data_IF_874587375887
#
_entry.id   IF_874587375887
#
_cell.length_a   1.000
_cell.length_b   1.000
_cell.length_c   1.000
_cell.angle_alpha   90.00
_cell.angle_beta   90.00
_cell.angle_gamma   90.00
#
_symmetry.space_group_name_H-M   'P 1'
#
loop_
_entity.id
_entity.type
_entity.pdbx_description
1 polymer ?
#
# COMPACT_ATOMS: atom_id res chain seq x y z
N UNK A 1 -9.27 7.92 41.06
CA UNK A 1 -9.47 8.64 39.78
C UNK A 1 -8.77 8.97 39.36
N UNK A 2 -8.80 8.13 37.90
CA UNK A 2 -7.87 8.36 36.69
C UNK A 2 -7.43 9.84 35.59
N UNK A 3 -6.07 10.18 36.23
CA UNK A 3 -5.43 11.03 35.44
C UNK A 3 -5.88 11.29 34.22
N UNK A 4 -5.72 12.66 34.13
CA UNK A 4 -6.25 12.69 32.42
C UNK A 4 -5.32 13.13 31.03
N UNK A 5 -6.08 12.48 30.16
CA UNK A 5 -5.87 12.58 28.78
C UNK A 5 -4.74 13.93 28.54
N UNK A 6 -3.85 13.78 27.94
CA UNK A 6 -3.41 14.99 27.51
C UNK A 6 -3.62 14.90 26.19
N UNK A 7 -4.40 16.61 25.51
CA UNK A 7 -4.58 16.65 24.14
C UNK A 7 -3.41 17.05 23.55
N UNK A 8 -3.04 15.96 22.55
CA UNK A 8 -1.97 16.34 21.65
C UNK A 8 -2.19 17.90 20.91
N UNK A 9 -1.81 19.14 20.94
CA UNK A 9 -1.69 19.86 19.92
C UNK A 9 -0.66 19.73 18.92
N UNK A 10 -0.88 19.69 17.17
CA UNK A 10 -0.32 19.26 16.44
C UNK A 10 0.28 20.60 15.74
N UNK A 11 0.06 21.74 16.30
CA UNK A 11 0.63 22.76 15.78
C UNK A 11 2.29 23.37 16.19
N UNK A 12 2.73 23.72 15.56
CA UNK A 12 4.58 24.22 15.56
C UNK A 12 5.30 23.03 16.07
N UNK A 13 6.43 23.02 14.81
CA UNK A 13 7.52 23.10 14.84
C UNK A 13 8.16 23.57 13.15
N UNK A 14 8.18 24.59 12.95
CA UNK A 14 8.75 25.46 11.86
C UNK A 14 9.86 25.63 11.90
N UNK A 15 11.26 24.50 11.42
CA UNK A 15 12.27 24.21 11.16
C UNK A 15 12.23 23.74 9.52
N UNK A 16 13.24 24.72 8.65
CA UNK A 16 13.36 24.09 7.49
C UNK A 16 14.23 22.65 6.54
N UNK A 17 13.33 21.45 6.78
CA UNK A 17 13.97 20.50 6.64
C UNK A 17 13.93 20.38 5.08
N UNK A 18 15.26 20.38 4.70
CA UNK A 18 15.17 19.85 3.25
C UNK A 18 14.78 18.13 2.71
N UNK A 19 14.42 17.79 2.72
CA UNK A 19 14.36 16.73 2.23
C UNK A 19 14.37 15.79 0.87
N UNK A 20 15.61 15.14 0.32
CA UNK A 20 16.08 14.18 -0.86
C UNK A 20 14.49 13.69 -1.54
N UNK A 21 13.90 13.73 -2.91
CA UNK A 21 12.72 13.34 -2.98
C UNK A 21 13.30 12.41 -4.01
N UNK A 22 12.92 11.14 -3.37
CA UNK A 22 13.00 10.04 -4.19
C UNK A 22 12.33 9.83 -5.70
N UNK A 23 12.35 10.03 -6.40
CA UNK A 23 11.75 9.96 -7.69
C UNK A 23 12.57 9.10 -8.71
N UNK A 24 12.45 7.78 -9.14
CA UNK A 24 13.08 6.92 -10.01
C UNK A 24 12.64 7.72 -11.58
N UNK A 25 14.00 7.73 -12.20
CA UNK A 25 14.35 7.73 -13.37
C UNK A 25 15.68 6.79 -13.87
N UNK A 26 15.54 5.87 -14.86
CA UNK A 26 16.44 4.79 -15.40
C UNK A 26 17.50 4.78 -14.49
N UNK A 27 17.31 3.86 -13.85
CA UNK A 27 18.30 3.14 -13.33
C UNK A 27 18.99 1.65 -14.13
N UNK A 28 20.28 1.88 -14.67
CA UNK A 28 20.79 0.75 -14.76
C UNK A 28 21.26 0.48 -14.26
N UNK A 29 20.66 -0.96 -13.50
CA UNK A 29 21.82 -1.49 -12.17
C UNK A 29 22.29 -2.51 -12.48
N UNK A 30 24.01 -2.23 -12.88
CA UNK A 30 25.11 -3.08 -12.65
C UNK A 30 25.13 -3.36 -11.53
N UNK A 31 24.88 -5.26 -11.52
CA UNK A 31 25.08 -6.03 -10.24
C UNK A 31 26.42 -6.27 -9.79
N UNK A 32 26.90 -5.83 -8.42
CA UNK A 32 28.51 -6.42 -8.13
C UNK A 32 27.88 -8.19 -8.02
N UNK A 33 29.44 -8.60 -8.77
CA UNK A 33 29.36 -9.88 -8.04
C UNK A 33 30.26 -10.14 -6.99
N UNK A 34 29.40 -11.12 -6.00
CA UNK A 34 29.85 -11.63 -4.62
C UNK A 34 30.97 -11.19 -4.03
N UNK A 35 31.24 -11.01 -3.21
CA UNK A 35 32.47 -10.92 -2.13
C UNK A 35 32.11 -10.78 -0.47
N UNK A 36 32.24 -11.55 0.30
CA UNK A 36 31.85 -11.42 1.82
C UNK A 36 32.75 -10.51 2.44
N UNK A 37 32.08 -9.55 2.96
CA UNK A 37 32.59 -8.77 4.28
C UNK A 37 31.05 -7.63 4.47
N UNK A 38 31.25 -8.09 5.72
CA UNK A 38 30.05 -7.14 6.90
C UNK A 38 30.24 -5.77 6.88
N UNK A 39 29.32 -5.33 5.73
CA UNK A 39 28.79 -4.14 6.20
C UNK A 39 27.82 -3.39 5.31
N UNK A 40 26.79 -2.44 5.46
CA UNK A 40 25.93 -2.54 4.71
C UNK A 40 26.30 -1.42 3.76
N UNK A 41 26.24 -1.00 2.42
CA UNK A 41 27.05 -0.32 1.57
C UNK A 41 25.68 1.40 1.99
N UNK A 42 26.51 1.96 2.22
CA UNK A 42 26.24 3.10 2.22
C UNK A 42 25.47 3.50 1.05
N UNK A 43 24.05 3.64 0.88
CA UNK A 43 23.70 4.49 -0.12
C UNK A 43 24.50 5.86 -1.00
N UNK A 44 24.91 5.04 -1.89
CA UNK A 44 25.71 6.28 -2.73
C UNK A 44 25.04 7.33 -3.63
N UNK A 45 25.16 8.57 -3.72
CA UNK A 45 24.15 9.39 -4.58
C UNK A 45 23.97 9.72 -5.89
N UNK A 46 24.66 8.35 -6.67
CA UNK A 46 25.10 8.46 -7.80
C UNK A 46 24.21 7.91 -8.75
N UNK A 47 22.79 7.37 -8.32
CA UNK A 47 22.39 6.51 -9.46
C UNK A 47 20.55 7.09 -9.09
N UNK A 48 20.75 7.82 -8.89
CA UNK A 48 18.62 8.61 -9.19
C UNK A 48 18.96 9.96 -9.99
N UNK A 49 18.64 9.83 -11.27
CA UNK A 49 18.55 11.15 -11.79
C UNK A 49 17.21 12.25 -11.32
N UNK A 50 17.18 13.07 -10.76
CA UNK A 50 15.72 13.38 -9.83
C UNK A 50 15.10 14.53 -10.93
N UNK A 51 13.80 14.39 -10.90
CA UNK A 51 13.18 15.42 -11.18
C UNK A 51 12.44 16.12 -9.93
N UNK A 52 13.08 16.95 -9.31
CA UNK A 52 12.92 17.28 -7.85
C UNK A 52 11.15 18.07 -8.29
N UNK A 53 10.25 17.25 -7.93
CA UNK A 53 9.00 17.96 -7.46
C UNK A 53 9.47 19.30 -6.82
N UNK A 54 9.37 20.69 -7.08
CA UNK A 54 9.34 21.70 -6.46
C UNK A 54 8.43 22.14 -5.34
N UNK A 55 7.58 21.32 -4.79
CA UNK A 55 7.03 21.40 -3.34
C UNK A 55 7.96 21.81 -2.61
N UNK A 56 7.61 23.22 -2.00
CA UNK A 56 8.30 24.07 -1.16
C UNK A 56 7.52 23.27 -0.54
N UNK A 57 8.60 22.58 1.32
CA UNK A 57 8.27 22.00 2.32
C UNK A 57 6.77 22.83 2.60
N UNK A 58 6.20 23.89 2.30
CA UNK A 58 4.93 24.67 3.21
C UNK A 58 3.87 24.43 2.87
N UNK A 59 3.88 23.74 1.21
CA UNK A 59 2.35 23.39 0.75
C UNK A 59 1.98 22.12 0.58
N UNK A 60 2.45 20.67 1.68
CA UNK A 60 1.84 19.32 1.65
C UNK A 60 0.05 19.37 1.95
N UNK A 61 -0.88 19.33 1.23
CA UNK A 61 -1.85 18.58 1.10
C UNK A 61 -2.33 17.58 1.91
N UNK A 62 -2.91 17.29 2.57
CA UNK A 62 -3.38 15.90 2.90
C UNK A 62 -4.26 15.13 2.11
N UNK A 63 -4.46 13.81 1.85
CA UNK A 63 -5.49 13.38 1.39
C UNK A 63 -6.94 13.43 1.59
N UNK A 64 -6.64 14.09 3.29
CA UNK A 64 -7.87 14.44 4.31
C UNK A 64 -8.82 15.71 3.32
N UNK A 65 -7.73 16.22 2.75
CA UNK A 65 -8.28 17.69 1.64
C UNK A 65 -8.27 17.84 0.32
N UNK A 66 -8.64 16.53 0.21
CA UNK A 66 -9.73 16.43 -1.47
C UNK A 66 -11.27 16.77 -1.34
N UNK A 67 -11.38 17.77 -2.09
CA UNK A 67 -12.16 18.36 -2.96
C UNK A 67 -13.57 17.80 -3.52
N UNK A 68 -13.33 16.07 -3.52
CA UNK A 68 -14.38 15.45 -4.49
C UNK A 68 -13.62 14.03 -4.25
N UNK A 69 -14.93 13.46 -4.74
CA UNK A 69 -14.46 11.66 -4.54
C UNK A 69 -13.37 11.67 -5.49
N UNK A 70 -13.73 12.53 -6.74
CA UNK A 70 -12.88 12.05 -8.01
C UNK A 70 -11.60 12.01 -7.74
N UNK A 71 -10.76 13.61 -7.15
CA UNK A 71 -10.30 13.63 -6.64
C UNK A 71 -9.04 12.43 -5.21
N UNK A 72 -10.22 12.47 -4.82
CA UNK A 72 -9.48 11.43 -4.11
C UNK A 72 -8.88 9.55 -4.70
N UNK A 73 -10.22 9.35 -5.52
CA UNK A 73 -10.06 8.12 -6.02
C UNK A 73 -8.83 8.59 -7.49
N UNK A 74 -8.24 9.78 -8.06
CA UNK A 74 -7.23 9.62 -8.78
C UNK A 74 -6.11 9.61 -8.13
N UNK A 75 -6.52 10.41 -6.54
CA UNK A 75 -5.41 10.40 -6.05
C UNK A 75 -4.84 8.95 -5.49
N UNK A 76 -5.61 8.10 -5.06
CA UNK A 76 -5.34 6.52 -4.39
C UNK A 76 -4.83 6.11 -5.19
N UNK A 77 -5.25 6.43 -6.93
CA UNK A 77 -4.92 5.27 -8.34
C UNK A 77 -3.09 5.48 -8.01
N UNK A 78 -3.00 7.05 -7.85
CA UNK A 78 -1.57 7.66 -7.84
C UNK A 78 -0.44 6.76 -6.72
N UNK A 79 -1.67 6.76 -5.77
CA UNK A 79 -0.72 6.41 -4.68
C UNK A 79 -0.20 4.91 -4.88
N UNK A 80 -0.94 3.79 -4.97
CA UNK A 80 -0.83 2.37 -5.48
C UNK A 80 -0.26 2.38 -6.57
N UNK A 81 -0.11 2.89 -7.75
CA UNK A 81 0.80 3.09 -8.86
C UNK A 81 2.28 3.19 -8.52
N UNK A 82 2.14 4.96 -7.50
CA UNK A 82 3.76 5.02 -7.05
C UNK A 82 4.10 3.69 -5.97
N UNK A 83 3.13 3.17 -4.84
CA UNK A 83 4.07 2.39 -4.00
C UNK A 83 4.35 1.16 -4.87
N UNK A 84 4.03 0.61 -6.17
CA UNK A 84 3.90 -0.38 -6.85
C UNK A 84 5.21 -0.62 -7.80
N UNK A 85 5.32 1.21 -8.51
CA UNK A 85 6.77 1.54 -9.04
C UNK A 85 7.96 1.53 -7.69
N UNK A 86 7.68 1.95 -6.84
CA UNK A 86 8.49 1.28 -5.69
C UNK A 86 9.09 0.23 -5.56
N UNK A 87 7.92 -0.82 -5.47
CA UNK A 87 8.13 -2.25 -4.97
C UNK A 87 8.96 -2.66 -6.22
N UNK A 88 8.37 -2.66 -7.50
CA UNK A 88 9.50 -3.36 -8.45
C UNK A 88 10.41 -2.56 -8.57
N UNK A 89 11.21 -1.47 -8.25
CA UNK A 89 12.82 -1.42 -7.56
C UNK A 89 13.42 -2.26 -6.82
N UNK A 90 12.65 -2.95 -5.88
CA UNK A 90 13.37 -3.69 -4.97
C UNK A 90 12.63 -3.78 -3.36
N UNK A 91 11.89 -3.02 -3.46
CA UNK A 91 11.75 -2.45 -2.21
C UNK A 91 9.97 -2.99 -1.36
N UNK A 92 9.68 -3.07 0.17
CA UNK A 92 8.98 -2.74 0.63
C UNK A 92 8.27 -1.58 1.38
N UNK A 93 7.99 -0.55 1.43
CA UNK A 93 7.42 0.63 2.36
C UNK A 93 7.39 0.63 3.63
N UNK A 94 6.47 0.23 4.32
CA UNK A 94 6.47 -0.56 5.60
C UNK A 94 5.86 0.68 6.42
N UNK A 95 5.86 1.75 6.06
CA UNK A 95 5.44 2.92 7.13
C UNK A 95 4.02 3.88 5.86
N UNK A 96 3.61 3.36 4.88
CA UNK A 96 2.60 4.16 4.69
C UNK A 96 1.47 4.41 5.71
N UNK A 97 1.40 5.96 6.01
CA UNK A 97 0.41 6.54 6.34
C UNK A 97 -0.33 7.96 6.12
N UNK A 98 -1.08 8.87 6.66
CA UNK A 98 -1.38 9.80 6.07
C UNK A 98 -0.57 10.93 6.49
N UNK A 99 1.20 10.38 7.21
CA UNK A 99 1.71 11.44 6.97
C UNK A 99 2.86 11.24 5.95
N UNK A 100 2.83 10.04 5.38
CA UNK A 100 3.77 9.59 3.99
C UNK A 100 3.29 10.06 2.76
N UNK A 101 1.40 10.17 2.74
CA UNK A 101 0.35 9.99 1.63
C UNK A 101 0.56 11.80 1.34
N UNK A 102 0.56 12.16 0.08
CA UNK A 102 0.18 13.68 -0.33
C UNK A 102 -0.41 14.09 -1.16
N UNK A 103 -1.45 15.19 -1.87
CA UNK A 103 -1.95 15.44 -2.93
C UNK A 103 -0.79 16.51 -3.09
N UNK A 104 -0.92 16.44 -4.52
CA UNK A 104 -0.20 17.53 -5.29
C UNK A 104 -1.11 18.70 -5.45
N UNK A 105 -0.84 19.84 -5.16
CA UNK A 105 -1.90 21.10 -5.37
C UNK A 105 -2.30 21.34 -6.75
N UNK A 106 -1.12 20.94 -7.44
CA UNK A 106 -1.50 20.70 -9.19
C UNK A 106 -0.91 19.61 -9.92
N UNK A 107 -1.39 19.09 -10.53
CA UNK A 107 -1.03 17.73 -11.25
C UNK A 107 0.55 17.97 -12.34
N UNK A 108 0.87 17.14 -11.31
CA UNK A 108 2.69 17.23 -11.34
C UNK A 108 2.81 16.12 -13.64
N UNK A 109 3.64 16.87 -13.67
CA UNK A 109 3.88 16.00 -15.11
C UNK A 109 5.00 15.08 -14.56
N UNK A 110 4.74 13.84 -15.27
CA UNK A 110 5.79 12.34 -14.70
C UNK A 110 5.66 11.24 -16.03
N UNK A 111 6.79 10.75 -16.17
CA UNK A 111 6.28 9.51 -17.03
C UNK A 111 4.99 8.68 -16.71
N UNK A 112 4.61 8.04 -17.61
CA UNK A 112 3.43 7.09 -17.68
C UNK A 112 3.86 5.80 -17.07
N UNK A 113 2.64 5.61 -15.83
CA UNK A 113 3.27 4.29 -15.51
C UNK A 113 3.46 3.04 -16.24
N UNK A 114 4.33 2.48 -15.97
CA UNK A 114 4.92 1.17 -16.71
C UNK A 114 5.37 0.22 -16.06
N UNK A 115 4.80 -1.12 -16.18
CA UNK A 115 5.80 -2.15 -15.44
C UNK A 115 7.18 -2.32 -16.56
N UNK A 116 8.03 -2.21 -15.18
CA UNK A 116 9.35 -2.25 -15.71
C UNK A 116 10.05 -3.34 -16.64
N UNK A 117 10.57 -3.55 -18.22
CA UNK A 117 11.06 -4.90 -18.06
C UNK A 117 11.92 -5.96 -17.37
N UNK A 118 12.51 -5.10 -16.54
CA UNK A 118 13.54 -6.05 -15.74
C UNK A 118 12.60 -6.69 -14.59
N UNK A 119 11.58 -5.98 -14.37
CA UNK A 119 10.42 -6.57 -12.98
C UNK A 119 9.67 -8.06 -13.55
N UNK A 120 9.07 -8.04 -14.97
CA UNK A 120 8.38 -8.87 -15.59
C UNK A 120 9.32 -9.42 -15.57
N UNK A 121 10.68 -9.73 -16.29
CA UNK A 121 11.75 -11.07 -16.09
C UNK A 121 12.00 -11.29 -15.06
N UNK A 122 12.14 -10.44 -13.50
CA UNK A 122 12.35 -11.48 -12.46
C UNK A 122 11.44 -11.87 -11.97
N UNK A 123 10.05 -11.82 -12.19
CA UNK A 123 8.75 -11.77 -11.90
C UNK A 123 8.63 -13.45 -12.41
N UNK A 124 8.54 -13.24 -13.69
CA UNK A 124 8.45 -15.08 -14.34
C UNK A 124 9.19 -15.45 -14.23
N UNK A 125 10.41 -15.09 -14.14
CA UNK A 125 11.17 -16.19 -13.78
C UNK A 125 11.53 -17.17 -12.66
N UNK A 126 11.26 -15.95 -11.41
CA UNK A 126 10.66 -16.21 -10.15
C UNK A 126 9.87 -17.61 -9.81
N UNK A 127 8.73 -17.33 -10.86
CA UNK A 127 7.63 -19.00 -10.73
C UNK A 127 8.27 -19.93 -11.48
N UNK A 128 9.24 -20.11 -12.92
CA UNK A 128 9.86 -20.93 -13.13
C UNK A 128 10.88 -21.60 -12.56
N UNK A 129 11.29 -20.90 -11.58
CA UNK A 129 12.41 -21.34 -10.13
C UNK A 129 11.58 -21.93 -9.56
N UNK A 130 10.41 -21.12 -8.93
CA UNK A 130 9.66 -22.24 -7.81
C UNK A 130 8.75 -23.59 -8.36
N UNK A 131 8.78 -23.79 -9.62
CA UNK A 131 8.08 -24.51 -10.91
C UNK A 131 9.41 -26.04 -10.18
N UNK A 132 10.47 -25.45 -10.86
CA UNK A 132 11.65 -26.33 -10.67
C UNK A 132 11.93 -26.78 -9.44
N UNK A 133 12.21 -25.75 -8.10
CA UNK A 133 12.01 -26.56 -6.85
C UNK A 133 11.04 -27.34 -6.24
N UNK A 134 9.58 -27.26 -6.85
CA UNK A 134 8.42 -28.23 -6.55
C UNK A 134 8.29 -29.27 -7.36
N UNK A 135 9.41 -29.94 -7.99
CA UNK A 135 9.42 -31.07 -9.00
C UNK A 135 9.03 -31.92 -8.14
N UNK A 136 8.04 -32.99 -8.16
CA UNK A 136 8.15 -33.88 -7.40
C UNK A 136 7.43 -33.97 -6.06
N UNK A 137 7.36 -32.97 -5.74
CA UNK A 137 6.26 -32.44 -4.34
C UNK A 137 4.82 -32.18 -4.87
N UNK A 138 3.81 -32.87 -4.06
CA UNK A 138 2.23 -32.99 -4.38
C UNK A 138 2.23 -31.30 -3.90
N UNK A 139 2.16 -30.55 -5.07
CA UNK A 139 2.00 -28.94 -4.55
C UNK A 139 0.10 -29.30 -4.72
N UNK A 140 -0.38 -28.61 -3.77
CA UNK A 140 -1.50 -27.93 -3.84
C UNK A 140 -2.15 -26.84 -4.22
N UNK A 141 -3.08 -26.54 -4.53
CA UNK A 141 -3.92 -25.35 -5.07
C UNK A 141 -2.67 -24.38 -5.95
N UNK A 142 -2.12 -24.11 -4.88
CA UNK A 142 -1.39 -22.68 -5.08
C UNK A 142 -0.34 -22.83 -6.13
N UNK A 143 0.13 -23.81 -6.34
CA UNK A 143 0.90 -23.84 -8.32
C UNK A 143 0.23 -23.06 -8.80
N UNK A 144 -1.38 -23.52 -9.50
CA UNK A 144 -2.16 -23.09 -10.27
C UNK A 144 -2.08 -21.46 -10.41
N UNK A 145 -2.21 -20.55 -9.27
CA UNK A 145 -2.40 -19.27 -9.13
C UNK A 145 -1.23 -18.96 -9.58
N UNK A 146 -0.02 -19.35 -9.54
CA UNK A 146 1.26 -18.56 -9.56
C UNK A 146 1.68 -18.73 -11.23
N UNK A 147 0.83 -19.59 -11.79
CA UNK A 147 1.00 -19.71 -13.11
C UNK A 147 0.43 -18.34 -14.11
N UNK A 148 -0.84 -17.73 -13.22
CA UNK A 148 -1.14 -16.61 -14.18
C UNK A 148 -0.55 -15.59 -13.54
N UNK A 149 0.67 -15.28 -13.43
CA UNK A 149 1.35 -13.72 -13.42
C UNK A 149 1.80 -13.10 -14.37
N UNK A 150 1.95 -13.60 -15.50
CA UNK A 150 1.75 -12.75 -16.79
C UNK A 150 0.01 -12.29 -17.60
N UNK A 151 -0.55 -13.24 -16.76
CA UNK A 151 -1.84 -12.46 -17.25
C UNK A 151 -1.98 -10.98 -16.10
N UNK A 152 -1.74 -10.91 -14.68
CA UNK A 152 -1.93 -10.55 -13.89
C UNK A 152 -1.20 -8.91 -14.14
N UNK A 153 -0.05 -9.34 -14.95
CA UNK A 153 0.98 -7.70 -15.45
C UNK A 153 0.01 -7.05 -16.61
N UNK A 154 -0.48 -7.99 -17.46
CA UNK A 154 -1.16 -7.80 -18.67
C UNK A 154 -2.37 -6.97 -17.91
N UNK A 155 -2.73 -7.35 -16.90
CA UNK A 155 -4.44 -6.97 -16.53
C UNK A 155 -4.14 -5.52 -15.90
N UNK A 156 -3.28 -5.61 -15.07
CA UNK A 156 -2.90 -3.90 -14.58
C UNK A 156 -2.20 -2.88 -15.56
N UNK A 157 -1.50 -3.46 -16.80
CA UNK A 157 -1.39 -2.59 -17.74
C UNK A 157 -2.69 -2.16 -18.61
N UNK A 158 -3.45 -3.13 -19.02
CA UNK A 158 -5.12 -3.42 -19.56
C UNK A 158 -5.51 -1.81 -18.35
N UNK A 159 -6.04 -2.02 -17.20
CA UNK A 159 -6.66 -1.34 -16.16
C UNK A 159 -6.33 0.28 -16.75
N UNK A 160 -4.78 0.29 -16.26
CA UNK A 160 -3.92 1.60 -15.55
C UNK A 160 -4.56 2.45 -17.57
N UNK A 161 -4.67 1.67 -18.12
CA UNK A 161 -5.31 2.70 -19.26
C UNK A 161 -6.79 2.61 -19.91
N UNK A 162 -7.24 1.67 -19.29
CA UNK A 162 -9.13 2.24 -19.12
C UNK A 162 -9.15 2.18 -18.08
N UNK A 163 -8.50 3.27 -16.94
CA UNK A 163 -8.79 4.14 -16.03
C UNK A 163 -8.46 5.41 -16.59
N UNK A 164 -7.70 5.70 -17.68
CA UNK A 164 -6.89 6.62 -17.81
C UNK A 164 -6.21 7.35 -17.42
N UNK A 165 -5.49 6.42 -16.56
CA UNK A 165 -3.68 7.21 -15.93
C UNK A 165 -2.92 7.72 -17.36
N UNK A 166 -2.94 8.60 -17.00
CA UNK A 166 -2.22 9.38 -17.92
C UNK A 166 -0.21 9.94 -17.29
N UNK A 167 0.10 10.88 -17.97
CA UNK A 167 1.46 11.37 -17.39
C UNK A 167 1.18 12.35 -16.55
N UNK A 168 0.52 12.74 -15.86
CA UNK A 168 0.21 13.56 -14.81
C UNK A 168 0.02 12.87 -13.49
N UNK A 169 0.25 13.67 -12.05
CA UNK A 169 0.45 13.27 -11.05
C UNK A 169 -0.02 13.93 -10.30
N UNK A 170 -1.11 13.37 -9.62
CA UNK A 170 -2.36 14.22 -8.64
C UNK A 170 -2.41 13.64 -7.19
N UNK A 171 -1.19 12.84 -6.88
CA UNK A 171 -0.08 12.39 -5.31
C UNK A 171 0.34 11.34 -5.09
N UNK A 172 1.18 11.46 -4.49
CA UNK A 172 2.61 10.76 -3.89
C UNK A 172 2.85 10.43 -2.91
N UNK A 173 3.76 9.54 -2.61
CA UNK A 173 4.04 8.50 -1.14
C UNK A 173 5.67 9.05 -1.35
N UNK A 174 6.35 9.80 0.24
CA UNK A 174 7.13 9.82 0.89
C UNK A 174 7.43 9.06 1.94
N UNK A 175 8.69 9.47 2.56
CA UNK A 175 9.62 9.03 3.63
C UNK A 175 9.89 7.75 3.61
N UNK A 176 10.87 6.98 2.88
CA UNK A 176 11.05 5.58 2.60
C UNK A 176 12.61 5.69 3.88
N UNK A 177 11.99 5.91 4.63
CA UNK A 177 13.49 5.54 5.95
C UNK A 177 13.36 4.53 6.66
N UNK A 178 12.02 3.71 6.21
CA UNK A 178 11.49 2.67 7.07
C UNK A 178 11.27 1.27 6.13
N UNK A 179 11.81 1.69 4.68
CA UNK A 179 11.66 0.58 3.64
C UNK A 179 12.49 0.14 3.60
N UNK A 180 12.45 -0.97 3.41
CA UNK A 180 13.59 -2.18 3.66
C UNK A 180 13.54 -2.96 1.99
N UNK A 181 14.74 -3.20 0.85
CA UNK A 181 15.04 -4.46 0.13
C UNK A 181 13.87 -5.78 0.67
N UNK A 182 12.49 -6.07 -0.41
CA UNK A 182 12.17 -6.75 -0.21
C UNK A 182 13.05 -8.47 -0.01
N UNK A 183 14.68 -8.36 -0.80
CA UNK A 183 15.16 -9.53 -0.44
C UNK A 183 15.67 -9.81 1.07
N UNK A 184 15.77 -8.45 1.40
CA UNK A 184 15.91 -8.63 2.91
C UNK A 184 15.17 -9.49 4.07
N UNK A 185 13.64 -9.21 3.54
CA UNK A 185 12.69 -9.88 4.25
C UNK A 185 12.79 -11.44 3.72
N UNK A 186 12.89 -11.52 2.75
CA UNK A 186 12.98 -13.10 2.36
C UNK A 186 14.30 -14.29 2.79
N UNK A 187 15.53 -12.97 2.86
CA UNK A 187 16.74 -13.76 3.56
C UNK A 187 16.44 -13.99 4.78
N UNK A 188 16.06 -13.08 5.52
CA UNK A 188 15.77 -13.35 7.31
C UNK A 188 14.36 -14.17 7.53
N UNK A 189 14.10 -14.63 7.06
CA UNK A 189 12.88 -15.32 7.23
C UNK A 189 11.56 -14.49 8.06
N UNK A 190 10.92 -15.49 8.77
CA UNK A 190 9.81 -15.40 9.60
C UNK A 190 11.01 -14.05 11.12
N UNK A 191 12.20 -14.59 11.38
CA UNK A 191 13.01 -14.53 12.42
C UNK A 191 13.75 -13.47 12.49
N UNK A 192 13.97 -12.75 13.37
CA UNK A 192 14.94 -11.10 13.53
C UNK A 192 14.16 -10.24 12.95
N UNK A 193 13.46 -9.85 11.96
CA UNK A 193 12.37 -8.83 11.32
C UNK A 193 12.01 -7.95 12.68
N UNK A 194 13.07 -6.73 12.35
CA UNK A 194 12.05 -5.37 13.42
C UNK A 194 11.08 -5.32 12.74
N UNK A 195 9.93 -5.82 12.98
CA UNK A 195 8.68 -5.15 12.95
C UNK A 195 8.17 -3.46 13.03
N UNK A 196 8.32 -2.90 11.82
CA UNK A 196 7.94 -1.39 12.07
C UNK A 196 6.56 -1.17 11.12
N UNK A 197 6.31 -0.13 11.37
CA UNK A 197 4.58 0.44 10.59
C UNK A 197 3.91 1.11 12.25
N UNK A 198 3.35 1.99 11.72
CA UNK A 198 2.47 3.16 12.79
C UNK A 198 1.48 2.35 12.87
N UNK A 199 0.83 2.11 14.11
CA UNK A 199 -0.55 0.87 14.40
C UNK A 199 -1.70 1.25 13.53
N UNK A 200 -1.55 2.37 13.44
CA UNK A 200 -2.99 2.58 12.78
C UNK A 200 -3.46 2.58 11.61
N UNK A 201 -2.13 2.13 10.81
CA UNK A 201 -1.83 2.12 9.63
C UNK A 201 -1.67 0.58 9.04
N UNK A 202 -1.01 -0.23 9.57
CA UNK A 202 -0.11 -1.42 9.50
C UNK A 202 -1.80 -2.50 9.30
N UNK A 203 -1.27 -3.42 8.46
CA UNK A 203 -2.30 -4.56 8.44
C UNK A 203 -2.62 -5.16 9.84
N UNK A 204 -3.87 -6.18 10.43
CA UNK A 204 -4.35 -5.76 11.60
C UNK A 204 -3.24 -7.63 11.60
N UNK A 205 -2.84 -7.96 10.99
CA UNK A 205 -1.84 -9.56 11.29
C UNK A 205 -0.78 -9.09 11.71
N UNK A 206 0.00 -7.98 10.78
CA UNK A 206 1.50 -7.14 11.10
C UNK A 206 1.18 -6.55 12.77
N UNK A 207 -0.08 -6.02 12.99
CA UNK A 207 0.00 -5.33 14.29
C UNK A 207 -0.47 -6.40 15.65
N UNK A 208 -0.87 -7.80 15.08
CA UNK A 208 -0.87 -8.44 15.80
C UNK A 208 0.47 -9.68 16.35
N UNK A 209 1.28 -9.45 15.19
CA UNK A 209 2.57 -10.13 15.85
C UNK A 209 3.37 -8.99 16.18
N UNK A 210 3.09 -7.67 16.13
CA UNK A 210 3.87 -6.52 17.02
C UNK A 210 3.36 -7.02 18.52
N UNK A 211 1.92 -6.73 18.62
CA UNK A 211 1.30 -6.94 20.20
C UNK A 211 2.10 -8.31 20.51
N UNK A 212 1.76 -9.55 19.97
CA UNK A 212 2.55 -10.95 20.72
C UNK A 212 3.81 -11.21 20.76
N UNK A 213 4.83 -10.19 19.74
CA UNK A 213 5.94 -10.03 19.87
C UNK A 213 6.09 -11.43 19.19
N UNK A 214 5.37 -11.77 18.03
CA UNK A 214 5.63 -13.44 17.39
C UNK A 214 6.59 -13.09 15.98
N UNK A 215 7.13 -13.71 15.86
CA UNK A 215 7.77 -13.80 13.77
C UNK A 215 6.56 -13.53 13.18
N UNK A 216 6.87 -12.90 11.89
CA UNK A 216 6.11 -12.30 10.64
C UNK A 216 6.80 -11.91 9.75
N UNK A 217 6.50 -12.40 8.46
CA UNK A 217 7.05 -12.23 6.86
C UNK A 217 6.34 -11.15 6.70
N UNK A 218 7.03 -9.90 6.98
CA UNK A 218 5.82 -8.54 5.89
C UNK A 218 5.81 -8.72 4.62
N UNK A 219 5.21 -8.45 4.20
CA UNK A 219 4.46 -8.86 2.68
C UNK A 219 3.97 -7.42 1.55
N UNK A 220 3.72 -7.60 0.63
CA UNK A 220 3.58 -6.58 0.00
C UNK A 220 2.03 -6.39 0.19
N UNK A 221 0.86 -6.99 0.46
CA UNK A 221 -0.30 -7.24 1.30
C UNK A 221 -0.29 -6.43 2.30
N UNK A 222 0.75 -6.08 3.41
CA UNK A 222 0.58 -5.43 4.43
C UNK A 222 0.67 -3.98 4.14
N UNK A 223 1.59 -3.58 2.91
CA UNK A 223 1.54 -2.10 2.33
C UNK A 223 0.04 -1.83 2.09
N UNK A 224 -0.37 -2.97 0.93
CA UNK A 224 -2.15 -2.54 0.73
C UNK A 224 -2.86 -1.90 1.48
N UNK A 225 -2.70 -3.28 2.52
CA UNK A 225 -3.34 -2.74 3.77
C UNK A 225 -3.65 -1.16 4.40
N UNK A 226 -2.04 -1.04 3.92
CA UNK A 226 -1.34 0.37 4.90
C UNK A 226 -2.31 1.68 3.99
N UNK A 227 -2.23 1.54 2.74
CA UNK A 227 -3.19 2.21 1.88
C UNK A 227 -4.46 2.16 2.40
N UNK A 228 -5.19 0.91 2.32
CA UNK A 228 -6.29 1.12 2.49
C UNK A 228 -7.09 1.93 3.63
N UNK A 229 -6.27 1.68 4.62
CA UNK A 229 -5.72 2.43 6.29
C UNK A 229 -6.21 3.81 5.91
N UNK A 230 -5.30 4.37 5.00
CA UNK A 230 -4.98 6.09 4.87
C UNK A 230 -6.04 6.30 3.92
N UNK A 231 -7.05 5.45 2.71
CA UNK A 231 -8.12 5.90 2.55
C UNK A 231 -9.27 5.89 3.58
N UNK A 232 -9.40 5.02 4.42
CA UNK A 232 -10.60 5.09 5.23
C UNK A 232 -10.29 6.41 6.05
N UNK A 233 -9.13 6.89 6.59
CA UNK A 233 -8.62 7.88 7.59
C UNK A 233 -8.75 9.14 6.97
N UNK A 234 -9.08 9.05 5.39
CA UNK A 234 -8.82 10.48 4.79
C UNK A 234 -10.48 10.17 4.49
N UNK A 235 -11.36 9.66 4.30
CA UNK A 235 -12.76 9.66 4.13
C UNK A 235 -13.38 10.32 5.14
N UNK A 236 -12.72 9.68 6.86
CA UNK A 236 -13.31 10.34 7.76
C UNK A 236 -12.99 11.63 8.67
N UNK A 237 -11.74 11.74 8.07
CA UNK A 237 -11.29 13.24 8.22
C UNK A 237 -11.59 14.22 7.15
N UNK A 238 -12.15 13.97 6.53
CA UNK A 238 -12.08 15.13 5.17
C UNK A 238 -13.05 16.25 5.63
N UNK A 239 -14.16 16.19 6.38
CA UNK A 239 -15.47 17.28 6.90
C UNK A 239 -14.87 17.81 8.15
N UNK A 240 -15.62 19.19 8.44
CA UNK A 240 -15.51 19.41 9.90
C UNK A 240 -16.45 18.71 10.66
N UNK A 241 -15.99 18.42 11.71
CA UNK A 241 -16.39 18.43 13.18
C UNK A 241 -18.03 18.16 13.02
N UNK A 242 -18.04 19.80 13.26
CA UNK A 242 -19.85 20.33 12.84
C UNK A 242 -20.51 19.71 12.28
N UNK A 243 -19.84 19.40 11.37
CA UNK A 243 -20.69 18.31 9.92
C UNK A 243 -20.74 17.08 10.45
N UNK A 244 -20.60 16.42 11.12
CA UNK A 244 -20.35 14.93 11.20
C UNK A 244 -21.54 14.31 11.95
N UNK A 245 -21.93 13.09 11.62
CA UNK A 245 -22.89 12.50 12.50
C UNK A 245 -22.28 12.17 13.83
N UNK A 246 -22.97 11.21 14.50
CA UNK A 246 -22.44 10.92 16.24
C UNK A 246 -21.92 9.27 15.42
N UNK A 247 -22.08 8.91 14.46
CA UNK A 247 -21.47 7.32 13.87
C UNK A 247 -20.03 7.61 13.26
N UNK A 248 -20.04 8.76 12.54
CA UNK A 248 -18.84 9.06 12.24
C UNK A 248 -17.69 9.75 13.30
N UNK A 249 -17.96 10.50 14.54
CA UNK A 249 -17.05 11.27 15.47
C UNK A 249 -17.01 9.52 15.97
N UNK A 250 -17.61 8.29 16.21
CA UNK A 250 -17.81 7.50 16.98
C UNK A 250 -16.33 6.44 15.95
N UNK A 251 -16.69 6.32 14.57
CA UNK A 251 -16.22 5.71 13.42
C UNK A 251 -14.33 6.37 13.77
N UNK A 252 -14.21 7.58 13.50
CA UNK A 252 -13.01 8.81 13.75
C UNK A 252 -12.28 8.32 14.99
N UNK A 253 -12.99 7.89 16.12
CA UNK A 253 -12.52 7.66 17.29
C UNK A 253 -11.93 6.17 17.27
N UNK A 254 -12.56 5.24 16.99
CA UNK A 254 -12.30 3.51 16.76
C UNK A 254 -10.87 3.44 15.93
N UNK A 255 -10.79 4.53 15.15
CA UNK A 255 -9.80 4.70 14.03
C UNK A 255 -8.34 4.76 15.07
N UNK A 256 -8.29 5.90 15.42
CA UNK A 256 -7.11 6.74 16.10
C UNK A 256 -7.09 6.07 17.76
N UNK A 257 -7.59 4.82 17.78
CA UNK A 257 -8.12 4.22 19.20
C UNK A 257 -7.30 2.49 19.31
N UNK A 258 -6.57 2.57 18.04
CA UNK A 258 -5.65 1.07 17.63
C UNK A 258 -6.49 0.27 16.74
N UNK A 259 -5.30 -0.92 16.19
CA UNK A 259 -6.33 -2.24 15.63
C UNK A 259 -7.35 -2.33 15.61
N UNK A 260 -7.63 -2.73 16.59
CA UNK A 260 -8.94 -3.78 16.90
C UNK A 260 -10.51 -2.67 16.77
N UNK A 261 -10.29 -1.35 17.28
CA UNK A 261 -11.14 -0.60 17.04
C UNK A 261 -11.20 -0.28 15.66
N UNK A 262 -10.00 -0.02 14.56
CA UNK A 262 -10.04 0.55 13.79
C UNK A 262 -10.76 -0.89 12.66
N UNK A 263 -10.59 -2.05 12.83
CA UNK A 263 -11.24 -2.91 12.04
C UNK A 263 -13.17 -2.84 12.23
N UNK A 264 -13.31 -2.88 13.41
CA UNK A 264 -14.36 -2.37 13.86
C UNK A 264 -15.41 -1.61 12.90
N UNK A 265 -14.74 -0.10 12.67
CA UNK A 265 -14.75 0.87 12.15
C UNK A 265 -15.29 0.55 10.65
N UNK A 266 -13.91 -0.03 10.16
CA UNK A 266 -14.44 -0.38 8.67
C UNK A 266 -15.46 -1.32 8.49
N UNK A 267 -15.76 -2.27 9.12
CA UNK A 267 -17.07 -3.14 9.17
C UNK A 267 -18.10 -2.50 8.90
N UNK A 268 -18.23 -1.42 10.31
CA UNK A 268 -19.74 -0.81 11.00
C UNK A 268 -20.28 0.28 8.97
N UNK A 269 -18.70 0.97 8.47
CA UNK A 269 -18.94 1.39 7.41
C UNK A 269 -19.00 0.67 6.16
N UNK A 270 -18.46 -0.08 6.02
CA UNK A 270 -19.09 -1.00 5.40
C UNK A 270 -20.47 -2.00 5.12
N UNK A 271 -21.10 -2.15 6.40
CA UNK A 271 -22.73 -2.68 6.46
C UNK A 271 -23.26 -1.86 6.75
N UNK A 272 -23.15 -0.67 6.27
CA UNK A 272 -24.19 0.67 6.51
C UNK A 272 -25.75 0.32 5.48
N UNK A 273 -26.77 0.58 5.54
CA UNK A 273 -27.77 0.05 5.25
C UNK A 273 -28.10 1.68 4.87
N UNK A 274 -29.08 1.59 3.43
CA UNK A 274 -29.02 2.69 2.79
C UNK A 274 -30.14 3.56 3.44
N UNK A 275 -30.86 3.13 4.35
CA UNK A 275 -31.23 4.66 5.57
C UNK A 275 -30.45 5.04 5.89
N UNK A 276 -28.93 4.36 6.91
CA UNK A 276 -28.09 4.64 7.75
C UNK A 276 -27.24 5.56 6.81
N UNK A 277 -27.02 5.07 5.49
CA UNK A 277 -26.20 6.34 4.85
C UNK A 277 -26.89 8.09 4.52
N UNK A 278 -27.92 8.17 4.92
CA UNK A 278 -28.50 9.36 4.65
C UNK A 278 -28.01 10.05 5.62
N UNK A 279 -27.53 9.45 6.80
CA UNK A 279 -27.06 10.87 7.76
C UNK A 279 -25.71 10.99 8.11
N UNK A 280 -24.73 10.25 6.87
CA UNK A 280 -23.48 10.63 6.73
C UNK A 280 -23.14 11.29 5.95
N UNK A 281 -21.49 12.00 6.32
CA UNK A 281 -21.72 12.93 5.27
C UNK A 281 -21.30 12.20 3.65
N UNK A 282 -21.57 13.24 2.94
CA UNK A 282 -21.47 13.13 1.29
C UNK A 282 -19.74 11.96 1.15
N UNK A 283 -19.09 12.00 1.32
CA UNK A 283 -17.79 11.28 1.29
C UNK A 283 -17.93 10.20 1.71
N UNK A 284 -18.56 9.84 3.21
CA UNK A 284 -18.65 8.81 3.56
C UNK A 284 -19.64 7.92 2.48
N UNK A 285 -20.66 8.20 2.38
CA UNK A 285 -21.87 7.90 1.15
C UNK A 285 -21.17 7.10 0.05
N UNK A 286 -20.21 8.20 -0.43
CA UNK A 286 -20.04 8.13 -1.74
C UNK A 286 -19.27 6.88 -1.50
N UNK A 287 -17.85 6.57 -1.01
CA UNK A 287 -17.06 6.25 -0.54
C UNK A 287 -17.20 4.44 -0.05
N UNK A 288 -18.58 4.15 1.16
CA UNK A 288 -18.83 3.21 1.47
C UNK A 288 -18.34 2.03 0.73
N UNK A 289 -19.32 2.42 -0.46
CA UNK A 289 -19.57 0.39 -1.50
C UNK A 289 -18.06 0.74 -2.33
N UNK A 290 -17.23 1.74 -2.30
CA UNK A 290 -15.82 1.12 -2.73
C UNK A 290 -14.88 0.68 -1.57
N UNK A 291 -15.48 1.01 0.13
CA UNK A 291 -14.44 0.64 0.78
C UNK A 291 -15.04 -0.88 1.25
N UNK A 292 -15.94 -1.36 0.91
CA UNK A 292 -16.92 -2.94 0.86
C UNK A 292 -16.35 -3.75 0.05
N UNK A 293 -16.00 -2.82 -0.61
CA UNK A 293 -15.64 -4.31 -1.98
C UNK A 293 -14.08 -4.02 -2.04
N UNK A 294 -13.34 -3.03 -1.62
CA UNK A 294 -12.05 -3.20 -1.75
C UNK A 294 -11.15 -4.05 -0.28
N UNK A 295 -12.32 -3.72 0.57
CA UNK A 295 -11.43 -4.65 1.79
C UNK A 295 -12.25 -6.05 1.50
N UNK A 296 -13.11 -6.98 1.11
CA UNK A 296 -13.47 -8.01 0.96
C UNK A 296 -12.35 -8.36 -0.37
N UNK A 297 -11.99 -7.17 -1.40
CA UNK A 297 -10.95 -7.71 -2.12
C UNK A 297 -9.62 -8.01 -1.48
N UNK A 298 -9.15 -7.21 -0.48
CA UNK A 298 -8.05 -7.38 0.87
C UNK A 298 -8.26 -8.38 1.76
N UNK A 299 -9.03 -8.94 2.19
CA UNK A 299 -9.50 -9.97 3.32
C UNK A 299 -9.36 -11.13 2.28
N UNK A 300 -9.42 -11.06 0.91
CA UNK A 300 -9.40 -12.61 0.06
C UNK A 300 -7.95 -12.85 0.06
N UNK A 301 -7.28 -11.58 -0.65
CA UNK A 301 -6.03 -11.72 -0.97
C UNK A 301 -5.26 -11.66 0.31
N UNK A 302 -5.31 -11.64 1.75
CA UNK A 302 -4.98 -11.86 2.75
C UNK A 302 -4.89 -13.43 3.21
N UNK A 303 -6.21 -14.11 2.80
CA UNK A 303 -6.28 -15.03 3.36
C UNK A 303 -5.37 -16.37 1.96
N UNK A 304 -5.38 -15.65 1.27
CA UNK A 304 -5.08 -16.46 -0.49
C UNK A 304 -3.28 -16.39 0.27
N UNK A 305 -3.08 -15.61 0.54
CA UNK A 305 -1.86 -14.98 1.00
C UNK A 305 -1.39 -15.87 1.98
N UNK A 306 -1.91 -16.45 2.90
CA UNK A 306 -1.60 -17.24 4.30
C UNK A 306 -1.54 -18.72 4.47
N UNK A 307 -2.44 -18.91 2.81
CA UNK A 307 -2.38 -20.42 2.68
C UNK A 307 -1.18 -20.25 1.62
N UNK A 308 -0.93 -19.80 0.68
CA UNK A 308 0.60 -19.57 0.13
C UNK A 308 1.92 -19.78 0.72
N UNK A 309 2.00 -18.77 1.95
CA UNK A 309 3.05 -18.46 2.31
C UNK A 309 3.43 -19.45 3.60
N UNK A 310 2.64 -20.30 3.65
CA UNK A 310 3.04 -21.69 4.71
C UNK A 310 3.75 -22.96 3.62
N UNK A 311 5.12 -22.79 4.18
CA UNK A 311 5.74 -23.82 2.92
C UNK A 311 5.58 -24.92 3.35
N UNK A 312 5.73 -25.88 2.03
CA UNK A 312 5.37 -27.30 2.64
C UNK A 312 7.24 -28.03 3.55
N UNK A 313 6.33 -29.26 4.29
CA UNK A 313 7.28 -29.39 5.05
C UNK A 313 8.66 -29.60 4.67
N UNK A 314 9.06 -30.09 3.70
CA UNK A 314 9.95 -30.64 2.77
C UNK A 314 11.00 -29.14 1.98
N UNK A 315 10.08 -28.30 2.23
CA UNK A 315 11.03 -26.49 1.59
C UNK A 315 12.02 -26.39 2.68
N UNK A 316 12.99 -26.49 2.49
CA UNK A 316 14.25 -26.06 3.89
C UNK A 316 14.59 -24.50 3.99
N UNK A 317 14.79 -24.22 4.67
CA UNK A 317 15.18 -22.50 4.94
C UNK A 317 15.81 -22.04 4.10
N UNK A 318 17.28 -22.81 4.05
CA UNK A 318 17.94 -22.50 2.11
C UNK A 318 17.69 -21.90 1.13
N UNK A 319 16.41 -22.59 1.31
CA UNK A 319 15.47 -22.16 -0.12
C UNK A 319 14.21 -21.20 0.04
N UNK A 320 14.12 -20.64 0.82
CA UNK A 320 13.33 -19.77 1.62
C UNK A 320 13.00 -18.57 0.71
N UNK A 321 14.09 -17.90 -0.25
CA UNK A 321 13.88 -16.79 -1.10
C UNK A 321 13.81 -17.23 -2.44
N UNK A 322 13.65 -18.52 -2.63
CA UNK A 322 13.03 -18.90 -4.29
C UNK A 322 11.61 -19.37 -3.79
N UNK A 323 11.08 -19.92 -3.16
CA UNK A 323 10.31 -19.76 -2.29
C UNK A 323 9.13 -18.61 -2.35
N UNK A 324 9.47 -17.69 -1.70
CA UNK A 324 8.72 -16.72 -1.29
C UNK A 324 9.22 -15.16 -2.83
N UNK A 325 9.66 -15.49 -2.91
CA UNK A 325 9.79 -13.84 -3.94
C UNK A 325 8.64 -14.48 -4.92
N UNK A 326 8.32 -15.59 -5.83
CA UNK A 326 7.30 -15.59 -6.63
C UNK A 326 6.14 -15.01 -6.20
N UNK A 327 5.62 -15.53 -4.88
CA UNK A 327 4.47 -15.47 -3.79
C UNK A 327 3.86 -14.01 -3.30
N UNK A 328 5.31 -13.33 -3.38
CA UNK A 328 5.49 -11.18 -3.67
C UNK A 328 5.13 -11.04 -4.95
N UNK A 329 5.59 -11.30 -6.09
CA UNK A 329 5.37 -10.78 -7.21
C UNK A 329 3.86 -10.91 -7.26
N UNK A 330 3.22 -12.11 -7.18
CA UNK A 330 2.07 -12.40 -7.36
C UNK A 330 1.32 -11.52 -7.20
N UNK A 331 1.48 -11.46 -5.39
CA UNK A 331 0.71 -10.99 -4.73
C UNK A 331 0.50 -9.26 -4.22
N UNK A 332 1.46 -8.40 -5.05
CA UNK A 332 1.83 -7.59 -5.34
C UNK A 332 0.99 -7.06 -6.72
N UNK A 333 1.29 -7.96 -7.52
CA UNK A 333 0.50 -7.36 -8.91
C UNK A 333 -1.34 -7.97 -8.47
N UNK A 334 -1.44 -8.78 -8.01
CA UNK A 334 -2.92 -8.99 -7.71
C UNK A 334 -3.65 -8.17 -7.35
N UNK A 335 -3.02 -7.88 -6.10
CA UNK A 335 -3.42 -6.68 -5.10
C UNK A 335 -3.27 -5.55 -5.66
N UNK A 336 -2.77 -4.86 -6.92
CA UNK A 336 -2.84 -3.75 -7.42
C UNK A 336 -3.89 -3.65 -8.71
N UNK A 337 -3.96 -5.00 -9.44
CA UNK A 337 -4.98 -5.34 -10.08
C UNK A 337 -6.57 -5.21 -9.78
N UNK A 338 -6.87 -6.04 -8.72
CA UNK A 338 -8.10 -6.26 -7.65
C UNK A 338 -8.16 -4.63 -7.72
N UNK A 339 -7.65 -4.21 -6.45
CA UNK A 339 -7.52 -2.80 -6.46
C UNK A 339 -7.97 -1.20 -7.52
N UNK A 340 -7.07 -1.81 -8.18
CA UNK A 340 -7.96 -0.57 -9.70
C UNK A 340 -9.36 -1.30 -10.54
N UNK A 341 -9.73 -2.48 -10.61
CA UNK A 341 -10.91 -3.19 -10.25
C UNK A 341 -11.62 -2.85 -9.86
N UNK A 342 -12.29 -2.62 -8.54
CA UNK A 342 -12.52 -2.20 -7.22
C UNK A 342 -12.62 -0.62 -8.14
N UNK A 343 -11.79 0.38 -8.33
CA UNK A 343 -11.90 1.91 -8.53
C UNK A 343 -13.01 1.60 -10.00
N UNK A 344 -12.42 1.43 -11.31
CA UNK A 344 -12.83 0.37 -12.71
C UNK A 344 -14.53 0.22 -12.12
N UNK A 345 -14.78 -0.26 -11.58
CA UNK A 345 -16.40 -1.02 -11.05
C UNK A 345 -17.00 0.18 -10.64
N UNK A 346 -16.92 1.14 -9.77
CA UNK A 346 -17.15 2.28 -9.15
C UNK A 346 -17.16 3.44 -9.86
N UNK A 347 -15.93 3.60 -10.41
CA UNK A 347 -15.36 4.69 -11.31
C UNK A 347 -16.54 6.14 -11.54
N UNK A 348 -17.60 5.39 -12.37
CA UNK A 348 -19.09 6.49 -12.62
C UNK A 348 -19.64 7.09 -11.61
N UNK A 349 -20.03 6.06 -10.90
CA UNK A 349 -20.62 6.13 -9.58
C UNK A 349 -20.01 7.41 -8.67
N UNK A 350 -18.73 7.59 -8.33
CA UNK A 350 -17.68 8.93 -8.00
C UNK A 350 -17.66 10.13 -8.24
N UNK A 351 -17.36 9.64 -9.91
CA UNK A 351 -17.83 10.85 -11.05
C UNK A 351 -18.73 11.38 -11.32
N UNK A 352 -19.73 11.26 -11.17
CA UNK A 352 -21.59 11.98 -10.83
C UNK A 352 -21.84 12.79 -9.24
N UNK A 353 -21.06 12.48 -8.46
CA UNK A 353 -21.06 12.95 -7.19
C UNK A 353 -20.15 14.62 -7.39
N UNK A 354 -21.14 15.66 -6.74
CA UNK A 354 -20.48 17.15 -6.49
C UNK A 354 -19.57 16.99 -5.50
N UNK A 355 -18.25 17.96 -5.60
CA UNK A 355 -17.51 18.49 -4.97
C UNK A 355 -17.86 18.53 -3.12
N UNK A 356 -17.21 18.06 -2.28
CA UNK A 356 -17.62 18.31 -1.04
C UNK A 356 -17.65 19.49 -0.76
N UNK A 357 -18.95 19.95 -0.51
CA UNK A 357 -18.69 21.46 0.06
C UNK A 357 -18.94 22.04 1.53
#
# INVERSE_FOLDING_TARGET
MPKGVREVDYTDRNEPISFPLLMLTDVHVQRPSCSVTCAPPAMTESHFVHPLCPLSPHVRHSLVDAKSSTELCEALIHVVLGWFSFYQAGYLHRDISIRTVFLCPSPVEQRAFEISADFHQTATKSVEDLTLLLKGVSVDECSYQLNDIEEKIMRVEQLVQELGVTTTCSAFIIDSDMAIPWETCLDSGRDNQEILGNPEFVSSKLAQSIERNSDYLQSPVDDLFSVYWVALWAILNNIPTSRRSDDELWWRKKIAEGRRFRDDASVDICRLSPREWKSQSPIVQQWSPVLDSWFQSLDRLDKDWRRAADPPDDVKVENSRDFYLPLFHYFALRGVADFLEVIKSHYTQLCNYLPFA
#
